data_IF_196431073811
#
_entry.id   IF_196431073811
#
_cell.length_a   1.000
_cell.length_b   1.000
_cell.length_c   1.000
_cell.angle_alpha   90.00
_cell.angle_beta   90.00
_cell.angle_gamma   90.00
#
_symmetry.space_group_name_H-M   'P 1'
#
loop_
_entity.id
_entity.type
_entity.pdbx_description
1 polymer ?
#
# COMPACT_ATOMS: atom_id res chain seq x y z
N UNK A 1 -38.34 36.96 -19.70
CA UNK A 1 -36.63 36.46 -20.24
C UNK A 1 -35.96 36.91 -19.49
N UNK A 2 -35.16 36.16 -19.57
CA UNK A 2 -33.96 35.47 -18.75
C UNK A 2 -32.95 36.23 -18.02
N UNK A 3 -32.72 36.50 -17.05
CA UNK A 3 -31.38 34.93 -16.65
C UNK A 3 -31.65 35.17 -15.45
N UNK A 4 -30.96 33.39 -15.19
CA UNK A 4 -31.25 32.83 -14.56
C UNK A 4 -29.49 32.21 -14.17
N UNK A 5 -28.85 32.73 -12.73
CA UNK A 5 -27.63 32.20 -13.00
C UNK A 5 -27.80 31.22 -12.06
N UNK A 6 -28.00 29.66 -12.39
CA UNK A 6 -27.88 28.85 -11.46
C UNK A 6 -26.34 27.96 -11.60
N UNK A 7 -25.55 29.06 -10.83
CA UNK A 7 -24.48 28.73 -9.99
C UNK A 7 -23.71 27.57 -9.08
N UNK A 8 -25.11 27.21 -8.93
CA UNK A 8 -25.25 26.56 -7.24
C UNK A 8 -25.09 24.78 -7.82
N UNK A 9 -25.04 24.53 -8.78
CA UNK A 9 -25.34 23.32 -9.00
C UNK A 9 -23.87 22.31 -9.37
N UNK A 10 -22.66 23.14 -9.29
CA UNK A 10 -21.81 22.23 -9.78
C UNK A 10 -20.64 21.36 -8.70
N UNK A 11 -21.59 21.58 -7.71
CA UNK A 11 -20.96 20.69 -6.27
C UNK A 11 -21.25 19.47 -5.48
N UNK A 12 -22.00 18.79 -6.49
CA UNK A 12 -22.38 17.48 -6.44
C UNK A 12 -21.01 16.54 -5.73
N UNK A 13 -20.12 16.62 -4.98
CA UNK A 13 -19.15 16.34 -3.87
C UNK A 13 -18.67 14.70 -5.23
N UNK A 14 -18.15 14.99 -5.88
CA UNK A 14 -17.18 14.22 -6.42
C UNK A 14 -15.91 13.87 -5.44
N UNK A 15 -16.15 12.55 -4.65
CA UNK A 15 -14.79 12.60 -3.60
C UNK A 15 -13.63 11.82 -4.92
N UNK A 16 -12.54 12.74 -4.67
CA UNK A 16 -11.57 12.83 -5.26
C UNK A 16 -11.15 10.91 -5.29
N UNK A 17 -10.38 10.16 -6.31
CA UNK A 17 -10.00 9.02 -6.27
C UNK A 17 -8.96 9.28 -5.22
N UNK A 18 -7.55 9.85 -5.10
CA UNK A 18 -7.12 9.79 -3.84
C UNK A 18 -7.65 10.43 -2.60
N UNK A 19 -8.90 10.55 -1.95
CA UNK A 19 -9.02 11.12 -0.87
C UNK A 19 -9.67 9.49 -0.34
N UNK A 20 -10.19 8.57 -1.54
CA UNK A 20 -10.90 6.88 -1.39
C UNK A 20 -9.56 6.50 -1.19
N UNK A 21 -8.41 6.66 -1.49
CA UNK A 21 -7.37 5.98 -1.83
C UNK A 21 -6.83 6.29 -0.34
N UNK A 22 -6.77 7.22 0.18
CA UNK A 22 -5.79 7.83 1.43
C UNK A 22 -6.62 7.06 2.73
N UNK A 23 -8.26 7.10 2.49
CA UNK A 23 -9.23 6.80 3.43
C UNK A 23 -9.06 5.03 3.61
N UNK A 24 -8.88 4.23 2.88
CA UNK A 24 -9.10 3.31 2.37
C UNK A 24 -7.57 2.64 3.09
N UNK A 25 -6.81 2.89 2.68
CA UNK A 25 -5.09 2.75 2.77
C UNK A 25 -4.65 2.58 4.45
N UNK A 26 -5.20 3.75 4.79
CA UNK A 26 -5.02 3.89 6.80
C UNK A 26 -6.27 3.48 7.73
N UNK A 27 -6.97 2.80 6.93
CA UNK A 27 -7.91 1.94 7.88
C UNK A 27 -7.39 0.93 8.87
N UNK A 28 -7.08 0.89 9.84
CA UNK A 28 -6.42 -0.25 11.23
C UNK A 28 -7.66 -1.05 10.72
N UNK A 29 -7.13 -2.54 10.31
CA UNK A 29 -8.09 -3.74 9.96
C UNK A 29 -7.40 -4.90 11.08
N UNK A 30 -8.51 -5.69 11.56
CA UNK A 30 -8.18 -6.78 12.66
C UNK A 30 -7.59 -7.68 12.25
N UNK A 31 -7.71 -7.63 10.57
CA UNK A 31 -6.91 -9.14 9.69
C UNK A 31 -5.61 -8.43 9.42
N UNK A 32 -4.77 -7.73 9.71
CA UNK A 32 -3.65 -7.45 9.74
C UNK A 32 -2.41 -8.32 10.66
N UNK A 33 -3.08 -8.90 11.41
CA UNK A 33 -2.37 -9.98 12.18
C UNK A 33 -2.00 -11.08 11.40
N UNK A 34 -2.26 -11.38 10.75
CA UNK A 34 -2.20 -12.54 9.25
C UNK A 34 -0.90 -11.80 8.52
N UNK A 35 -0.56 -10.47 8.36
CA UNK A 35 0.64 -9.96 7.63
C UNK A 35 1.49 -9.61 8.96
N UNK A 36 1.35 -9.41 9.57
CA UNK A 36 2.47 -9.64 10.99
C UNK A 36 3.42 -10.68 10.81
N UNK A 37 3.04 -12.25 11.04
CA UNK A 37 3.64 -12.85 10.76
C UNK A 37 4.61 -13.15 9.32
N UNK A 38 4.32 -12.65 8.27
CA UNK A 38 4.93 -12.23 6.54
C UNK A 38 5.87 -11.08 6.96
N UNK A 39 5.44 -10.22 7.72
CA UNK A 39 6.69 -8.84 7.82
C UNK A 39 7.35 -8.91 8.78
N UNK A 40 7.47 -10.34 9.86
CA UNK A 40 8.45 -10.58 10.87
C UNK A 40 9.35 -12.33 10.63
N UNK A 41 9.02 -12.89 9.27
CA UNK A 41 9.21 -14.04 9.23
C UNK A 41 10.79 -14.31 8.42
N UNK A 42 10.96 -12.95 7.47
CA UNK A 42 12.03 -12.61 6.60
C UNK A 42 13.54 -12.48 7.28
N UNK A 43 14.08 -13.62 7.13
CA UNK A 43 15.44 -13.93 7.97
C UNK A 43 16.74 -12.47 7.44
N UNK A 44 17.10 -11.45 8.18
CA UNK A 44 18.09 -10.80 8.64
C UNK A 44 17.22 -9.61 7.85
N UNK A 45 16.13 -9.28 7.95
CA UNK A 45 15.47 -8.00 7.77
C UNK A 45 14.88 -7.45 9.25
N UNK A 46 15.42 -6.51 9.58
CA UNK A 46 15.31 -6.21 11.05
C UNK A 46 14.17 -4.74 10.63
N UNK A 47 13.26 -5.33 10.94
CA UNK A 47 11.80 -4.23 11.00
C UNK A 47 11.46 -3.75 12.83
N UNK A 48 11.39 -2.71 12.72
CA UNK A 48 11.02 -2.13 14.01
C UNK A 48 9.43 -1.91 14.17
N UNK A 49 8.66 -1.64 15.01
CA UNK A 49 7.30 -1.72 15.38
C UNK A 49 6.87 -0.76 14.03
N UNK A 50 7.15 0.27 14.23
CA UNK A 50 6.62 1.18 13.00
C UNK A 50 6.77 0.58 11.67
N UNK A 51 7.68 0.06 11.06
CA UNK A 51 7.95 -0.45 9.83
C UNK A 51 7.22 -1.85 9.50
N UNK A 52 7.03 -2.56 10.37
CA UNK A 52 5.68 -3.54 10.72
C UNK A 52 4.83 -3.36 10.07
N UNK A 53 4.00 -2.11 10.58
CA UNK A 53 2.46 -1.47 10.29
C UNK A 53 2.60 -0.80 9.07
N UNK A 54 3.72 -0.67 8.07
CA UNK A 54 3.86 0.41 7.01
C UNK A 54 3.73 -1.43 6.21
N UNK A 55 4.15 -2.48 6.62
CA UNK A 55 4.19 -3.41 6.63
C UNK A 55 3.24 -4.10 5.67
N UNK A 56 2.38 -3.75 7.40
CA UNK A 56 0.95 -4.89 7.39
C UNK A 56 0.02 -3.90 6.01
N UNK A 57 0.19 -3.36 6.06
CA UNK A 57 -1.00 -2.33 5.28
C UNK A 57 0.07 -2.18 3.83
N UNK A 58 0.78 -2.20 3.18
CA UNK A 58 1.96 -2.38 2.35
C UNK A 58 1.43 -4.07 1.77
N UNK A 59 1.32 -5.27 2.34
CA UNK A 59 1.10 -6.03 2.26
C UNK A 59 -0.46 -6.52 1.62
N UNK A 60 -1.32 -5.60 2.70
CA UNK A 60 -3.07 -6.11 2.49
C UNK A 60 -2.95 -5.13 1.24
N UNK A 61 -2.40 -4.37 0.64
CA UNK A 61 -3.18 -3.38 -0.61
C UNK A 61 -2.28 -4.18 -1.55
N UNK A 62 -1.43 -4.90 -1.81
CA UNK A 62 -0.94 -5.50 -2.61
C UNK A 62 -2.13 -6.39 -2.74
N UNK A 63 -2.21 -7.77 -1.91
CA UNK A 63 -2.68 -8.81 -2.05
C UNK A 63 -4.44 -8.75 -2.06
N UNK A 64 -5.16 -7.41 -1.70
CA UNK A 64 -6.39 -6.31 -2.30
C UNK A 64 -6.45 -6.20 -3.98
N UNK A 65 -5.13 -5.57 -4.27
CA UNK A 65 -4.52 -5.84 -5.89
C UNK A 65 -4.98 -6.51 -6.16
N UNK A 66 -4.17 -8.35 -5.93
CA UNK A 66 -4.04 -9.01 -6.67
C UNK A 66 -5.63 -10.01 -6.73
N UNK A 67 -6.52 -10.04 -5.80
CA UNK A 67 -7.63 -10.38 -6.02
C UNK A 67 -8.75 -9.88 -6.98
N UNK A 68 -8.60 -8.10 -6.58
CA UNK A 68 -9.43 -7.09 -7.79
C UNK A 68 -8.82 -7.62 -9.38
N UNK A 69 -8.22 -8.65 -9.71
CA UNK A 69 -7.64 -8.24 -11.28
C UNK A 69 -6.89 -7.29 -11.65
N UNK A 70 -6.31 -6.87 -10.70
CA UNK A 70 -5.23 -5.72 -10.76
C UNK A 70 -5.85 -4.60 -11.11
N UNK A 71 -7.03 -4.12 -10.67
CA UNK A 71 -7.50 -2.98 -11.41
C UNK A 71 -6.65 -2.10 -10.65
N UNK A 72 -6.11 -2.18 -9.13
CA UNK A 72 -5.40 -0.74 -8.32
C UNK A 72 -3.71 -1.15 -8.72
N UNK A 73 -3.48 -2.03 -9.92
CA UNK A 73 -2.38 -1.36 -10.93
C UNK A 73 -2.07 -0.83 -11.54
N UNK A 74 -3.53 0.10 -11.61
CA UNK A 74 -4.01 0.81 -12.77
C UNK A 74 -2.80 2.61 -11.93
N UNK A 75 -2.50 3.15 -13.20
CA UNK A 75 -1.26 3.82 -13.09
C UNK A 75 -1.52 4.72 -11.77
N UNK A 76 -2.39 5.26 -11.83
CA UNK A 76 -2.78 6.49 -10.94
C UNK A 76 -3.08 6.32 -9.42
N UNK A 77 -3.09 4.54 -8.87
CA UNK A 77 -3.22 4.29 -7.85
C UNK A 77 -2.00 3.57 -7.72
N UNK A 78 -1.14 3.18 -8.38
CA UNK A 78 0.56 2.89 -8.40
C UNK A 78 1.15 4.56 -7.86
N UNK A 79 1.01 5.57 -8.06
CA UNK A 79 1.71 6.59 -8.37
C UNK A 79 1.04 7.23 -6.24
N UNK A 80 -0.23 7.08 -6.59
CA UNK A 80 -0.62 7.30 -5.35
C UNK A 80 -0.43 6.58 -4.25
N UNK A 81 -0.05 5.36 -4.32
CA UNK A 81 0.48 4.15 -3.53
C UNK A 81 1.89 4.69 -2.96
N UNK A 82 2.74 4.95 -3.94
CA UNK A 82 4.48 5.39 -4.07
C UNK A 82 4.41 6.57 -3.25
N UNK A 83 3.45 7.54 -3.52
CA UNK A 83 3.68 9.02 -2.25
C UNK A 83 3.38 9.06 -1.08
N UNK A 84 2.04 7.58 -0.45
CA UNK A 84 1.53 6.93 1.08
C UNK A 84 2.71 6.35 0.76
N UNK A 85 3.58 5.57 0.61
CA UNK A 85 4.57 4.92 1.37
C UNK A 85 5.84 5.87 1.81
N UNK A 86 5.71 6.86 0.43
CA UNK A 86 6.89 7.72 0.96
C UNK A 86 6.69 8.28 2.14
N UNK A 87 5.57 9.14 2.16
CA UNK A 87 5.11 9.73 3.01
C UNK A 87 5.22 9.31 4.49
N UNK A 88 5.09 7.94 4.85
CA UNK A 88 5.20 6.81 5.76
C UNK A 88 6.45 7.06 6.14
N UNK A 89 7.19 6.55 5.38
CA UNK A 89 8.69 6.42 5.35
C UNK A 89 9.63 7.90 6.22
N UNK A 90 9.31 8.76 5.82
CA UNK A 90 9.62 10.05 5.59
C UNK A 90 9.08 10.40 7.68
N UNK A 91 7.70 10.18 7.46
CA UNK A 91 7.13 10.30 9.21
C UNK A 91 7.72 9.55 10.36
N UNK A 92 8.40 8.42 9.78
CA UNK A 92 9.42 7.75 11.11
C UNK A 92 10.47 8.05 10.98
N UNK A 93 11.63 8.19 9.82
CA UNK A 93 12.73 8.26 9.35
C UNK A 93 13.20 9.87 9.61
N UNK A 94 12.36 10.59 9.08
CA UNK A 94 12.71 12.25 8.56
C UNK A 94 12.93 12.20 7.01
N UNK A 95 12.37 13.46 6.23
CA UNK A 95 12.56 13.68 5.11
C UNK A 95 14.13 14.34 4.65
N UNK A 96 14.91 14.28 5.33
CA UNK A 96 16.54 14.13 4.95
C UNK A 96 17.36 13.03 4.99
N UNK A 97 16.36 11.66 5.99
CA UNK A 97 17.43 11.01 6.19
C UNK A 97 17.14 9.22 4.77
N UNK A 98 17.35 10.13 3.42
CA UNK A 98 17.61 9.32 2.41
C UNK A 98 17.86 7.92 2.48
N UNK A 99 18.71 7.72 3.69
CA UNK A 99 19.63 6.52 3.48
C UNK A 99 18.38 5.33 4.26
N UNK A 100 17.58 5.63 5.22
CA UNK A 100 16.95 5.02 5.92
C UNK A 100 15.35 4.82 5.42
N UNK A 101 15.37 5.46 4.54
CA UNK A 101 13.94 5.80 3.09
C UNK A 101 13.89 4.57 2.44
N UNK A 102 15.44 4.76 1.78
CA UNK A 102 15.46 4.27 0.67
C UNK A 102 15.63 2.49 1.15
N UNK A 103 16.25 2.51 2.34
CA UNK A 103 16.23 0.93 3.00
C UNK A 103 14.93 0.31 3.53
N UNK A 104 14.29 1.21 3.81
CA UNK A 104 12.78 1.04 4.00
C UNK A 104 11.92 0.72 2.97
N UNK A 105 12.46 0.99 1.77
CA UNK A 105 11.26 1.07 0.38
C UNK A 105 12.15 -0.35 -0.17
N UNK A 106 13.08 -0.66 0.40
CA UNK A 106 14.22 -1.90 -0.45
C UNK A 106 13.57 -3.02 0.21
N UNK A 107 13.54 -3.09 1.71
CA UNK A 107 13.09 -4.25 2.23
C UNK A 107 11.68 -4.89 1.81
N UNK A 108 10.81 -3.47 1.82
CA UNK A 108 9.50 -3.99 1.59
C UNK A 108 9.37 -4.46 -0.08
N UNK A 109 10.13 -4.10 -0.91
CA UNK A 109 10.65 -4.83 -2.13
C UNK A 109 10.73 -6.25 -1.93
N UNK A 110 11.64 -6.70 -1.18
CA UNK A 110 12.48 -7.75 -1.20
C UNK A 110 11.35 -8.54 -0.64
N UNK A 111 10.58 -8.04 0.59
CA UNK A 111 9.35 -9.27 1.12
C UNK A 111 8.71 -9.41 0.25
N UNK A 112 7.84 -8.65 -0.53
CA UNK A 112 6.84 -8.55 -1.56
C UNK A 112 7.71 -9.82 -2.56
N UNK A 113 8.92 -9.38 -3.20
CA UNK A 113 9.14 -10.63 -3.82
C UNK A 113 9.55 -11.81 -3.19
N UNK A 114 9.72 -12.21 -2.11
CA UNK A 114 9.57 -13.34 -1.19
C UNK A 114 8.40 -13.88 -1.01
N UNK A 115 7.62 -13.21 -0.99
CA UNK A 115 6.37 -14.02 -1.18
C UNK A 115 5.78 -14.23 -2.22
N UNK A 116 6.23 -13.70 -3.04
CA UNK A 116 5.30 -13.99 -5.21
C UNK A 116 6.45 -15.50 -4.89
N UNK A 117 7.92 -15.64 -4.42
CA UNK A 117 8.53 -16.43 -5.00
C UNK A 117 8.17 -17.69 -4.42
N UNK A 118 7.74 -17.77 -3.00
CA UNK A 118 7.28 -18.60 -2.63
C UNK A 118 5.79 -19.22 -2.69
N UNK A 119 4.97 -18.02 -3.62
CA UNK A 119 3.41 -18.85 -3.94
C UNK A 119 3.63 -19.51 -5.19
N UNK A 120 4.90 -19.03 -6.24
CA UNK A 120 4.83 -19.87 -7.28
C UNK A 120 5.61 -21.28 -6.79
N UNK A 121 6.51 -21.38 -6.33
CA UNK A 121 7.40 -22.95 -5.38
C UNK A 121 6.45 -23.62 -4.96
N UNK A 122 5.34 -22.95 -3.98
CA UNK A 122 4.36 -23.78 -3.30
C UNK A 122 3.06 -24.56 -4.51
N UNK A 123 3.01 -23.26 -5.63
CA UNK A 123 1.66 -23.96 -7.05
C UNK A 123 2.45 -25.35 -7.58
N UNK A 124 3.83 -24.77 -8.06
CA UNK A 124 4.67 -26.43 -8.30
C UNK A 124 4.44 -27.13 -7.48
N UNK A 125 4.53 -27.23 -6.44
CA UNK A 125 5.09 -28.82 -5.43
C UNK A 125 3.25 -29.48 -5.58
N UNK A 126 2.21 -28.22 -5.59
CA UNK A 126 0.86 -28.62 -5.49
C UNK A 126 0.60 -29.26 -6.93
N UNK A 127 1.00 -29.36 -8.13
CA UNK A 127 0.47 -30.10 -9.15
C UNK A 127 1.63 -30.92 -10.04
N UNK A 128 2.66 -31.46 -8.73
CA UNK A 128 3.23 -33.06 -9.11
C UNK A 128 2.54 -33.99 -7.78
#
# INVERSE_FOLDING_TARGET
MPVQDDSTNFLSKKELNSEKFYETINIEYSDLLKYLQKCKNIDGLIMDVHMIKICEKYLRYLEDCEVMNKQCFGYDVFILFNYWLYDELTNIYGSKNYSNISLGFANLQYLWSYENYSKINESNYKNM
#
